data_IF_477939787763
#
_entry.id   IF_477939787763
#
_cell.length_a   1.000
_cell.length_b   1.000
_cell.length_c   1.000
_cell.angle_alpha   90.00
_cell.angle_beta   90.00
_cell.angle_gamma   90.00
#
_symmetry.space_group_name_H-M   'P 1'
#
loop_
_entity.id
_entity.type
_entity.pdbx_description
1 polymer ?
#
# COMPACT_ATOMS: atom_id res chain seq x y z
N UNK A 1 7.05 -20.21 -12.25
CA UNK A 1 7.34 -19.82 -12.47
C UNK A 1 7.55 -18.78 -12.78
N UNK A 2 7.06 -18.80 -12.37
CA UNK A 2 6.68 -18.01 -12.61
C UNK A 2 6.71 -17.16 -12.41
N UNK A 3 6.99 -16.75 -12.68
CA UNK A 3 6.77 -16.00 -12.05
C UNK A 3 7.00 -15.53 -12.41
N UNK A 4 7.25 -15.24 -12.08
CA UNK A 4 7.00 -14.28 -12.66
C UNK A 4 7.42 -13.36 -12.50
N UNK A 5 7.28 -12.80 -12.53
CA UNK A 5 7.64 -11.53 -13.00
C UNK A 5 7.15 -11.25 -11.76
N UNK A 6 7.76 -10.93 -11.16
CA UNK A 6 6.92 -10.15 -10.39
C UNK A 6 7.52 -8.78 -9.82
N UNK A 7 6.64 -8.25 -10.16
CA UNK A 7 6.70 -6.73 -9.94
C UNK A 7 7.43 -6.82 -8.45
N UNK A 8 8.11 -5.44 -8.15
CA UNK A 8 8.33 -5.15 -6.57
C UNK A 8 7.04 -5.44 -5.84
N UNK A 9 6.37 -6.28 -5.66
CA UNK A 9 5.00 -6.42 -4.83
C UNK A 9 4.77 -7.68 -4.62
N UNK A 10 5.70 -8.53 -4.99
CA UNK A 10 5.30 -9.82 -4.64
C UNK A 10 4.81 -10.86 -3.67
N UNK A 11 5.42 -10.11 -2.50
CA UNK A 11 5.26 -9.89 -1.29
C UNK A 11 3.88 -10.29 -0.60
N UNK A 12 3.68 -11.11 -0.09
CA UNK A 12 2.16 -11.10 0.97
C UNK A 12 1.96 -10.34 1.80
N UNK A 13 3.34 -9.53 2.82
CA UNK A 13 3.18 -8.43 3.50
C UNK A 13 4.51 -7.42 3.62
N UNK A 14 4.27 -6.08 3.48
CA UNK A 14 5.01 -4.87 3.06
C UNK A 14 5.35 -4.01 4.69
N UNK A 15 6.74 -3.85 4.89
CA UNK A 15 6.92 -3.34 5.62
C UNK A 15 6.72 -1.89 5.79
N UNK A 16 6.66 -0.76 6.50
CA UNK A 16 6.19 1.21 5.64
C UNK A 16 7.35 1.14 5.00
N UNK A 17 8.67 0.84 5.20
CA UNK A 17 9.94 1.60 4.49
C UNK A 17 9.09 1.33 2.94
N UNK A 18 8.91 -0.34 2.88
CA UNK A 18 8.83 -0.62 1.57
C UNK A 18 7.51 -0.10 0.82
N UNK A 19 6.52 -0.14 1.21
CA UNK A 19 5.54 0.58 1.17
C UNK A 19 5.98 2.10 0.50
N UNK A 20 6.60 2.80 1.13
CA UNK A 20 6.73 4.19 0.83
C UNK A 20 7.94 3.62 -0.97
N UNK A 21 8.21 3.33 -0.87
CA UNK A 21 9.31 2.85 -2.18
C UNK A 21 8.22 2.48 -2.92
N UNK A 22 7.24 1.54 -3.17
CA UNK A 22 6.31 0.74 -3.37
C UNK A 22 5.55 2.47 -4.36
N UNK A 23 4.84 2.72 -3.01
CA UNK A 23 3.69 4.09 -3.94
C UNK A 23 4.33 5.05 -3.84
N UNK A 24 6.03 5.43 -3.73
CA UNK A 24 6.68 6.70 -3.65
C UNK A 24 6.11 7.87 -2.97
N UNK A 25 6.20 7.65 -1.79
CA UNK A 25 5.37 8.53 -0.61
C UNK A 25 5.99 8.45 0.22
N UNK A 26 5.92 9.76 1.09
CA UNK A 26 6.81 9.57 2.48
C UNK A 26 6.45 8.98 3.68
N UNK A 27 6.88 9.11 4.56
CA UNK A 27 6.67 8.14 5.44
C UNK A 27 5.53 8.93 6.33
N UNK A 28 5.30 9.93 6.35
CA UNK A 28 4.23 10.65 6.82
C UNK A 28 2.83 10.66 6.66
N UNK A 29 3.07 10.40 5.10
CA UNK A 29 1.96 10.35 4.40
C UNK A 29 1.72 8.94 4.61
N UNK A 30 2.04 8.15 4.71
CA UNK A 30 1.61 6.89 4.41
C UNK A 30 0.95 6.20 5.91
N UNK A 31 1.75 7.03 7.14
CA UNK A 31 0.76 6.87 8.10
C UNK A 31 -0.05 7.63 8.62
N UNK A 32 -0.63 8.46 7.77
CA UNK A 32 -1.89 9.31 7.60
C UNK A 32 -2.97 8.45 7.00
N UNK A 33 -2.41 7.73 5.84
CA UNK A 33 -3.20 6.92 5.21
C UNK A 33 -3.67 5.66 6.65
N UNK A 34 -2.91 5.32 6.93
CA UNK A 34 -3.07 4.19 7.93
C UNK A 34 -4.09 5.07 9.04
N UNK A 35 -3.39 5.76 9.85
CA UNK A 35 -4.56 6.40 10.38
C UNK A 35 -6.12 6.71 10.07
N UNK A 36 -6.01 7.10 9.37
CA UNK A 36 -7.56 7.38 8.20
C UNK A 36 -8.27 6.12 7.71
N UNK A 37 -7.52 4.79 7.83
CA UNK A 37 -8.02 3.98 7.33
C UNK A 37 -7.98 3.51 5.95
N UNK A 38 -7.22 4.83 5.37
CA UNK A 38 -7.53 4.19 3.65
C UNK A 38 -6.47 3.34 3.45
N UNK A 39 -5.50 3.07 4.34
CA UNK A 39 -4.47 2.17 3.61
C UNK A 39 -4.34 1.02 5.22
N UNK A 40 -5.22 -0.29 4.81
CA UNK A 40 -5.53 -1.23 5.92
C UNK A 40 -3.83 -1.46 6.69
N UNK A 41 -3.65 -2.16 7.63
CA UNK A 41 -2.53 -2.72 7.93
C UNK A 41 -3.06 -4.07 9.17
N UNK A 42 -1.99 -4.62 9.03
CA UNK A 42 -1.99 -5.44 10.17
C UNK A 42 -1.10 -5.88 11.50
N UNK A 43 -1.45 -6.37 12.46
CA UNK A 43 -0.21 -6.06 13.61
C UNK A 43 0.16 -7.49 13.84
N UNK A 44 1.40 -8.18 13.46
CA UNK A 44 2.16 -9.28 14.01
C UNK A 44 2.87 -8.93 14.99
N UNK A 45 2.85 -8.87 16.43
CA UNK A 45 3.44 -9.01 17.43
C UNK A 45 3.50 -7.41 17.59
N UNK A 46 4.92 -6.82 17.45
CA UNK A 46 5.00 -5.65 17.61
C UNK A 46 5.29 -4.91 16.03
N UNK A 47 5.25 -5.36 14.95
CA UNK A 47 5.36 -5.05 13.73
C UNK A 47 4.40 -4.69 13.16
N UNK A 48 4.06 -3.41 12.62
CA UNK A 48 3.09 -3.45 11.82
C UNK A 48 3.44 -3.68 10.10
N UNK A 49 2.34 -4.25 9.64
CA UNK A 49 2.46 -4.85 8.10
C UNK A 49 1.15 -4.45 7.41
N UNK A 50 1.96 -4.40 6.33
CA UNK A 50 0.50 -3.51 4.92
C UNK A 50 0.54 -5.12 4.28
N UNK A 51 -0.43 -5.52 3.98
CA UNK A 51 -1.15 -6.90 3.34
C UNK A 51 -1.18 -6.01 1.76
N UNK A 52 -0.49 -7.08 0.73
CA UNK A 52 -0.67 -6.58 -0.28
C UNK A 52 -1.80 -6.10 -1.16
N UNK A 53 -2.34 -6.98 -0.48
CA UNK A 53 -4.12 -6.66 -0.95
C UNK A 53 -4.20 -5.09 -0.46
N UNK A 54 -4.46 -4.85 0.58
CA UNK A 54 -4.61 -3.31 1.08
C UNK A 54 -3.42 -2.37 -0.02
N UNK A 55 -2.39 -2.43 -0.41
CA UNK A 55 -1.63 -1.65 -1.05
C UNK A 55 -2.50 -1.63 -2.75
N UNK A 56 -2.78 -2.57 -3.08
CA UNK A 56 -3.55 -2.69 -4.37
C UNK A 56 -5.19 -1.99 -4.27
N UNK A 57 -5.60 -1.90 -2.69
CA UNK A 57 -7.24 -1.51 -2.62
C UNK A 57 -6.03 0.20 -2.24
N UNK A 58 -5.58 0.52 -2.37
CA UNK A 58 -5.44 1.99 -2.01
C UNK A 58 -5.01 2.43 -3.41
N UNK A 59 -3.76 1.89 -4.16
CA UNK A 59 -3.74 1.64 -5.65
C UNK A 59 -5.32 2.39 -6.82
N UNK A 60 -6.24 1.35 -6.64
CA UNK A 60 -7.46 1.60 -6.90
C UNK A 60 -8.52 2.51 -6.88
N UNK A 61 -8.20 2.71 -5.37
CA UNK A 61 -9.02 3.99 -4.58
C UNK A 61 -8.51 5.14 -5.23
N UNK A 62 -7.62 5.40 -5.06
CA UNK A 62 -6.65 6.73 -6.01
C UNK A 62 -6.87 6.61 -7.65
N UNK A 63 -7.08 5.77 -8.27
CA UNK A 63 -7.23 5.66 -9.40
C UNK A 63 -8.93 6.23 -10.12
N UNK A 64 -9.97 5.47 -8.46
CA UNK A 64 -10.92 5.93 -9.31
C UNK A 64 -11.56 7.67 -8.43
N UNK A 65 -10.23 8.72 -7.54
CA UNK A 65 -10.76 9.70 -7.32
C UNK A 65 -10.37 10.41 -7.93
N UNK A 66 -8.96 9.95 -9.02
CA UNK A 66 -8.42 10.60 -9.91
C UNK A 66 -9.40 10.53 -11.04
N UNK A 67 -10.20 10.00 -11.26
CA UNK A 67 -11.24 9.67 -12.31
C UNK A 67 -12.38 11.00 -12.33
N UNK A 68 -12.82 10.66 -10.90
CA UNK A 68 -13.95 11.46 -10.58
C UNK A 68 -13.06 13.20 -10.61
N UNK A 69 -12.06 13.53 -10.05
CA UNK A 69 -11.59 14.30 -9.80
C UNK A 69 -11.54 15.35 -10.85
N UNK A 70 -10.74 14.53 -12.15
CA UNK A 70 -10.35 15.02 -13.50
C UNK A 70 -11.84 15.53 -14.17
N UNK A 71 -12.93 15.19 -13.66
CA UNK A 71 -14.41 15.47 -14.07
C UNK A 71 -15.00 16.74 -13.95
#
# INVERSE_FOLDING_TARGET
>A
MNITTTPPGDKALYRVPEVMTLLSLSRTVIYELIRSGRLRTVQQGRVRLIPAAAVAEYVALLESESRKGAA
#
